data_IF_224567222166
#
_entry.id   IF_224567222166
#
_cell.length_a   1.000
_cell.length_b   1.000
_cell.length_c   1.000
_cell.angle_alpha   90.00
_cell.angle_beta   90.00
_cell.angle_gamma   90.00
#
_symmetry.space_group_name_H-M   'P 1'
#
loop_
_entity.id
_entity.type
_entity.pdbx_description
1 polymer ?
#
# COMPACT_ATOMS: atom_id res chain seq x y z
N UNK A 1 36.62 22.14 82.20
CA UNK A 1 35.24 21.99 82.08
C UNK A 1 34.91 22.28 80.78
N UNK A 2 35.49 21.43 79.25
CA UNK A 2 36.18 20.33 79.01
C UNK A 2 36.28 20.83 77.70
N UNK A 3 37.76 20.94 77.31
CA UNK A 3 37.99 20.61 75.46
C UNK A 3 37.45 19.89 75.27
N UNK A 4 36.71 19.74 74.16
CA UNK A 4 35.96 18.73 73.26
C UNK A 4 37.39 18.27 72.35
N UNK A 5 37.83 17.16 72.41
CA UNK A 5 38.78 16.15 72.03
C UNK A 5 38.62 16.02 70.55
N UNK A 6 39.71 16.08 69.87
CA UNK A 6 39.99 15.77 68.00
C UNK A 6 39.45 14.44 68.01
N UNK A 7 38.35 13.75 68.44
CA UNK A 7 37.85 12.68 68.46
C UNK A 7 36.74 12.15 67.98
N UNK A 8 35.63 13.16 68.66
CA UNK A 8 34.53 13.69 68.29
C UNK A 8 33.63 14.09 66.73
N UNK A 9 34.19 13.55 66.15
CA UNK A 9 33.08 12.61 64.78
C UNK A 9 33.00 13.80 63.88
N UNK A 10 33.90 13.89 62.62
CA UNK A 10 34.08 13.32 61.43
C UNK A 10 32.87 12.54 61.21
N UNK A 11 31.33 12.60 61.73
CA UNK A 11 29.94 12.91 60.75
C UNK A 11 29.13 13.43 59.75
N UNK A 12 29.90 14.58 59.31
CA UNK A 12 29.50 15.61 58.55
C UNK A 12 31.09 15.82 57.35
N UNK A 13 31.19 14.56 56.31
CA UNK A 13 31.69 14.75 55.13
C UNK A 13 30.70 13.95 54.67
N UNK A 14 29.50 14.46 53.71
CA UNK A 14 28.52 14.18 52.78
C UNK A 14 29.38 13.89 51.76
N UNK A 15 29.21 12.69 51.88
CA UNK A 15 30.02 11.68 50.23
C UNK A 15 28.69 12.70 49.42
N UNK A 16 29.29 14.14 48.19
CA UNK A 16 28.63 14.35 47.15
C UNK A 16 28.60 13.55 46.33
N UNK A 17 27.98 12.28 46.34
CA UNK A 17 27.49 10.98 44.91
C UNK A 17 27.10 12.39 43.83
N UNK A 18 27.94 12.66 43.06
CA UNK A 18 27.80 12.94 41.78
C UNK A 18 27.11 11.63 41.39
N UNK A 19 25.64 11.61 41.42
CA UNK A 19 24.41 10.67 40.56
C UNK A 19 25.36 10.88 39.47
N UNK A 20 25.74 10.26 38.88
CA UNK A 20 26.02 10.51 37.07
C UNK A 20 24.57 9.89 36.83
N UNK A 21 23.78 10.89 36.40
CA UNK A 21 22.72 10.50 35.82
C UNK A 21 23.04 9.76 34.35
N UNK A 22 23.11 8.35 35.00
CA UNK A 22 22.84 7.47 33.74
C UNK A 22 21.95 7.75 32.88
N UNK A 23 22.76 8.52 31.65
CA UNK A 23 21.46 8.64 30.75
C UNK A 23 20.67 7.06 30.22
N UNK A 24 19.30 7.02 30.24
CA UNK A 24 19.08 5.46 29.96
C UNK A 24 19.78 4.97 28.80
N UNK A 25 20.16 4.25 28.93
CA UNK A 25 21.04 3.15 28.03
C UNK A 25 19.83 2.96 27.09
N UNK A 26 19.95 2.91 25.74
CA UNK A 26 19.35 2.48 24.42
C UNK A 26 19.32 1.19 24.55
N UNK A 27 19.77 0.17 25.63
CA UNK A 27 19.97 -1.17 25.56
C UNK A 27 18.50 -1.35 25.55
N UNK A 28 17.60 -1.59 25.84
CA UNK A 28 16.41 -1.77 26.76
C UNK A 28 15.65 -2.06 25.56
N UNK A 29 15.55 -1.46 24.59
CA UNK A 29 14.74 -1.49 23.06
C UNK A 29 15.38 -3.02 22.08
N UNK A 30 16.71 -2.61 21.91
CA UNK A 30 17.15 -3.31 21.43
C UNK A 30 17.65 -4.74 22.14
N UNK A 31 17.16 -4.90 23.49
CA UNK A 31 17.40 -6.55 23.60
C UNK A 31 16.61 -6.84 23.88
N UNK A 32 14.85 -6.38 23.83
CA UNK A 32 13.05 -7.09 23.91
C UNK A 32 13.38 -7.28 22.15
N UNK A 33 13.81 -6.81 21.22
CA UNK A 33 12.94 -7.13 19.93
C UNK A 33 14.25 -7.54 18.83
N UNK A 34 15.60 -8.04 19.21
CA UNK A 34 16.41 -8.64 18.03
C UNK A 34 16.54 -7.56 17.04
N UNK A 35 17.44 -7.22 16.80
CA UNK A 35 17.58 -6.42 15.02
C UNK A 35 16.97 -6.59 13.74
N UNK A 36 16.12 -7.19 13.72
CA UNK A 36 15.14 -7.15 12.74
C UNK A 36 13.64 -7.66 12.78
N UNK A 37 12.78 -6.82 13.08
CA UNK A 37 11.48 -7.16 13.31
C UNK A 37 11.16 -7.68 11.61
N UNK A 38 10.16 -8.84 11.70
CA UNK A 38 9.74 -9.29 10.81
C UNK A 38 8.91 -8.44 10.00
N UNK A 39 9.30 -8.57 8.44
CA UNK A 39 8.35 -7.50 7.62
C UNK A 39 8.40 -7.70 6.62
N UNK A 40 7.45 -8.28 5.76
CA UNK A 40 5.58 -8.63 5.89
C UNK A 40 5.74 -9.61 7.28
N UNK A 41 4.76 -8.95 7.99
CA UNK A 41 4.23 -10.20 9.22
C UNK A 41 3.39 -11.26 8.26
N UNK A 42 4.37 -12.72 8.45
CA UNK A 42 3.93 -13.97 7.59
C UNK A 42 3.31 -14.95 8.23
N UNK A 43 2.94 -14.95 9.34
CA UNK A 43 1.46 -14.86 9.84
C UNK A 43 1.13 -14.33 10.86
N UNK A 44 0.22 -13.33 10.37
CA UNK A 44 -0.37 -12.19 11.12
C UNK A 44 -1.92 -13.30 12.16
N UNK A 45 -1.64 -12.69 13.47
CA UNK A 45 -2.98 -13.60 13.82
C UNK A 45 -4.53 -13.42 13.64
N UNK A 46 -4.79 -14.41 13.11
CA UNK A 46 -6.42 -14.51 12.36
C UNK A 46 -7.38 -13.47 12.97
N UNK A 47 -8.01 -12.78 12.23
CA UNK A 47 -8.71 -11.51 12.60
C UNK A 47 -7.98 -10.23 13.10
N UNK A 48 -7.35 -10.36 13.49
CA UNK A 48 -6.50 -9.09 13.43
C UNK A 48 -6.42 -8.35 11.98
N UNK A 49 -7.14 -7.39 12.10
CA UNK A 49 -6.57 -6.06 10.47
C UNK A 49 -7.08 -7.08 9.30
N UNK A 50 -8.90 -7.34 9.53
CA UNK A 50 -9.15 -8.13 7.97
C UNK A 50 -9.27 -7.24 7.12
N UNK A 51 -9.16 -7.41 5.87
CA UNK A 51 -9.09 -6.67 4.84
C UNK A 51 -7.46 -6.77 3.49
N UNK A 52 -7.95 -5.96 2.61
CA UNK A 52 -7.10 -5.73 1.15
C UNK A 52 -7.05 -4.32 1.34
N UNK A 53 -5.48 -3.79 0.75
CA UNK A 53 -5.49 -2.31 0.73
C UNK A 53 -6.17 -1.96 -0.81
N UNK A 54 -7.43 -0.92 -0.72
CA UNK A 54 -8.04 -0.69 -2.28
C UNK A 54 -6.84 -0.33 -3.13
N UNK A 55 -6.26 0.51 -2.90
CA UNK A 55 -5.03 0.58 -4.27
C UNK A 55 -4.31 -0.60 -4.94
N UNK A 56 -3.52 -1.82 -3.81
CA UNK A 56 -2.56 -2.47 -4.86
C UNK A 56 -3.09 -3.41 -4.27
N UNK A 57 -3.92 -4.12 -3.80
CA UNK A 57 -4.41 -5.21 -3.44
C UNK A 57 -3.86 -6.45 -2.25
N UNK A 58 -2.86 -5.94 -1.62
CA UNK A 58 -2.13 -6.49 -0.27
C UNK A 58 -2.95 -6.57 0.84
N UNK A 59 -2.68 -7.50 1.52
CA UNK A 59 -2.77 -7.64 2.34
C UNK A 59 -3.09 -6.96 3.93
N UNK A 60 -3.80 -6.27 4.56
CA UNK A 60 -3.93 -5.18 5.72
C UNK A 60 -2.95 -6.03 6.95
N UNK A 61 -3.64 -6.95 7.14
CA UNK A 61 -2.82 -7.97 8.13
C UNK A 61 -1.14 -8.29 7.67
N UNK A 62 -1.37 -8.82 6.72
CA UNK A 62 0.65 -8.63 6.61
C UNK A 62 1.71 -7.49 6.63
N UNK A 63 0.90 -6.51 6.19
CA UNK A 63 1.53 -5.32 6.36
C UNK A 63 0.78 -4.25 7.61
N UNK A 64 0.73 -4.95 8.47
CA UNK A 64 0.19 -4.32 9.73
C UNK A 64 1.20 -3.05 10.46
N UNK A 65 2.41 -3.23 9.99
CA UNK A 65 3.34 -2.33 10.70
C UNK A 65 3.94 -1.22 9.85
N UNK A 66 3.13 -1.26 8.66
CA UNK A 66 3.09 0.64 8.05
C UNK A 66 2.08 0.91 7.29
N UNK A 67 0.68 0.11 7.66
CA UNK A 67 -0.53 0.95 7.77
C UNK A 67 -0.68 2.03 7.69
N UNK A 68 -1.45 2.56 6.81
CA UNK A 68 -2.29 3.88 7.24
C UNK A 68 -3.64 3.63 7.24
N UNK A 69 -4.38 4.60 7.92
CA UNK A 69 -5.93 5.25 7.83
C UNK A 69 -6.01 7.00 7.25
N UNK A 70 -6.48 6.76 6.25
CA UNK A 70 -6.79 8.45 6.26
C UNK A 70 -8.45 8.28 5.25
N UNK A 71 -9.13 9.49 5.26
CA UNK A 71 -10.07 9.98 4.34
C UNK A 71 -9.17 10.47 3.03
N UNK A 72 -9.69 10.20 1.58
CA UNK A 72 -9.74 11.27 0.54
C UNK A 72 -10.70 11.12 -0.34
N UNK A 73 -11.05 11.65 -0.68
CA UNK A 73 -12.08 12.29 -1.72
C UNK A 73 -13.46 12.16 -1.22
N UNK A 74 -13.73 12.02 0.49
CA UNK A 74 -14.66 11.46 1.23
C UNK A 74 -14.46 10.35 1.73
N UNK A 75 -13.85 9.40 0.82
CA UNK A 75 -13.73 7.68 1.44
C UNK A 75 -12.61 7.88 2.55
N UNK A 76 -13.53 7.15 3.77
CA UNK A 76 -12.57 6.36 4.73
C UNK A 76 -11.18 5.16 4.30
N UNK A 77 -10.08 5.20 3.88
CA UNK A 77 -9.36 3.93 3.21
C UNK A 77 -8.76 3.37 4.40
N UNK A 78 -7.95 2.35 4.14
CA UNK A 78 -7.55 1.42 4.96
C UNK A 78 -6.23 0.88 3.99
N UNK A 79 -4.98 1.38 4.10
CA UNK A 79 -3.94 1.51 3.29
C UNK A 79 -2.78 0.68 4.06
N UNK A 80 -2.20 -0.30 3.08
CA UNK A 80 -0.72 -0.97 3.59
C UNK A 80 0.00 -0.12 4.19
N UNK A 81 0.32 1.18 3.40
CA UNK A 81 1.48 1.63 3.45
C UNK A 81 1.55 3.32 2.92
N UNK A 82 2.53 4.12 3.22
CA UNK A 82 2.79 5.60 2.56
C UNK A 82 3.10 5.46 1.82
N UNK A 83 3.50 4.72 0.91
CA UNK A 83 3.82 4.59 -0.95
C UNK A 83 2.05 4.21 -1.05
N UNK A 84 1.55 3.57 -0.95
CA UNK A 84 -0.13 3.74 -1.32
C UNK A 84 -1.33 4.93 -0.44
N UNK A 85 -0.83 5.52 0.38
CA UNK A 85 -1.12 6.94 0.69
C UNK A 85 -0.95 7.93 -0.42
N UNK A 86 0.39 7.78 -0.56
CA UNK A 86 1.03 8.68 -1.50
C UNK A 86 0.32 9.02 -3.21
N UNK A 87 0.14 7.10 -3.39
CA UNK A 87 -0.19 7.08 -5.07
C UNK A 87 -1.93 7.25 -4.67
N UNK A 88 -2.60 7.18 -3.92
CA UNK A 88 -4.00 7.49 -3.42
C UNK A 88 -4.35 9.14 -3.77
N UNK A 89 -3.39 9.64 -2.86
CA UNK A 89 -3.60 11.27 -3.18
C UNK A 89 -3.42 11.52 -4.67
N UNK A 90 -2.27 11.34 -5.03
CA UNK A 90 -1.89 11.49 -6.42
C UNK A 90 -3.39 11.07 -7.70
N UNK A 91 -3.57 9.66 -7.39
CA UNK A 91 -4.75 9.09 -8.18
C UNK A 91 -6.22 9.47 -8.21
N UNK A 92 -6.36 10.16 -6.94
CA UNK A 92 -7.42 10.91 -6.90
C UNK A 92 -7.69 12.14 -6.73
N UNK A 93 -6.34 12.91 -7.08
CA UNK A 93 -5.98 14.25 -7.04
C UNK A 93 -6.82 14.92 -5.73
N UNK A 94 -6.91 14.64 -4.89
CA UNK A 94 -7.57 15.19 -3.66
C UNK A 94 -6.71 15.21 -1.90
N UNK A 95 -6.10 15.65 -1.26
CA UNK A 95 -5.37 15.29 0.10
C UNK A 95 -5.94 14.76 1.25
N UNK A 96 -5.17 13.95 1.33
CA UNK A 96 -5.47 13.26 2.39
C UNK A 96 -5.93 13.70 3.84
N UNK A 97 -7.20 13.32 4.54
CA UNK A 97 -7.19 13.85 5.67
C UNK A 97 -7.49 12.75 6.71
N UNK A 98 -7.61 13.19 8.52
CA UNK A 98 -7.63 12.35 9.60
C UNK A 98 -6.20 10.89 8.97
N UNK A 99 -5.42 11.76 8.81
CA UNK A 99 -4.06 10.33 8.34
C UNK A 99 -3.71 10.02 10.01
N UNK A 100 -3.54 8.93 10.09
CA UNK A 100 -3.33 7.69 11.34
C UNK A 100 -2.76 7.25 10.42
N UNK A 101 -1.17 6.48 11.21
CA UNK A 101 -0.18 5.73 11.07
C UNK A 101 -0.23 4.12 11.97
N UNK A 102 -0.01 3.55 11.97
CA UNK A 102 0.71 2.30 12.50
C UNK A 102 2.07 2.38 13.18
N UNK A 103 2.42 2.24 14.44
CA UNK A 103 3.36 2.27 15.18
C UNK A 103 4.48 0.74 14.43
N UNK A 104 5.32 0.81 13.99
CA UNK A 104 6.08 -0.33 13.65
C UNK A 104 6.41 -1.27 14.47
N UNK A 105 6.65 -0.99 15.62
CA UNK A 105 7.48 -2.05 17.04
C UNK A 105 5.95 -2.85 17.13
N UNK A 106 4.44 -1.33 17.47
CA UNK A 106 3.65 -2.05 17.93
C UNK A 106 2.46 -1.68 17.38
N UNK A 107 2.14 -2.54 16.61
CA UNK A 107 1.34 -2.27 14.79
C UNK A 107 -0.50 -2.91 14.70
N UNK A 108 -0.79 -2.86 16.25
CA UNK A 108 -1.81 -2.65 16.96
C UNK A 108 -2.56 -1.38 17.19
N UNK A 109 -0.96 -0.43 17.61
CA UNK A 109 -1.60 1.04 17.93
C UNK A 109 -1.36 1.91 16.46
N UNK A 110 -2.16 3.24 16.78
CA UNK A 110 -2.25 3.77 15.34
C UNK A 110 -2.29 5.29 16.60
N UNK A 111 -1.45 6.50 15.70
CA UNK A 111 -1.83 7.77 15.75
C UNK A 111 -1.74 8.66 14.69
N UNK A 112 -2.22 9.98 15.17
CA UNK A 112 -2.37 10.77 14.02
C UNK A 112 -0.63 10.80 13.22
N UNK A 113 -0.99 10.76 11.93
CA UNK A 113 0.62 10.85 11.33
C UNK A 113 1.39 11.67 11.30
N UNK A 114 0.88 12.94 11.61
CA UNK A 114 1.64 14.35 12.06
C UNK A 114 2.39 14.28 13.78
N UNK A 115 2.05 12.93 14.20
CA UNK A 115 2.65 13.06 15.82
C UNK A 115 3.62 12.09 15.73
N UNK A 116 3.85 11.09 14.57
CA UNK A 116 5.14 10.29 14.72
C UNK A 116 6.25 10.36 14.32
N UNK A 117 7.43 10.05 14.74
CA UNK A 117 8.77 10.27 14.03
C UNK A 117 9.31 9.35 13.06
N UNK A 118 9.54 9.61 12.15
CA UNK A 118 9.54 8.68 11.08
C UNK A 118 11.19 8.76 10.96
N UNK A 119 11.26 7.34 10.33
CA UNK A 119 13.36 6.67 9.98
C UNK A 119 13.23 6.45 8.51
N UNK A 120 13.55 7.27 7.82
CA UNK A 120 13.98 7.54 6.59
C UNK A 120 14.98 6.37 5.56
N UNK A 121 14.82 5.36 4.89
CA UNK A 121 16.27 5.10 4.36
C UNK A 121 16.95 3.66 5.61
N UNK A 122 15.98 3.30 6.58
CA UNK A 122 16.72 2.07 7.43
C UNK A 122 16.91 0.82 6.67
N UNK A 123 17.50 0.36 6.76
CA UNK A 123 17.89 -1.38 6.71
C UNK A 123 16.87 -1.90 7.30
N UNK A 124 15.79 -1.00 7.96
CA UNK A 124 14.45 -1.87 8.05
C UNK A 124 13.65 -2.26 6.65
N UNK A 125 12.99 -3.27 6.36
CA UNK A 125 12.55 -2.88 5.13
C UNK A 125 11.16 -2.64 5.31
N UNK A 126 10.97 -1.31 4.37
CA UNK A 126 9.59 -0.80 3.72
C UNK A 126 8.99 -1.40 3.35
N UNK A 127 7.48 -1.05 2.68
CA UNK A 127 6.59 -1.28 2.07
C UNK A 127 6.21 -0.67 0.90
N UNK A 128 6.77 -1.58 -0.46
CA UNK A 128 5.81 -1.21 -1.70
C UNK A 128 7.31 0.31 -1.90
N UNK A 129 7.85 0.34 -1.48
CA UNK A 129 9.67 1.52 -1.90
C UNK A 129 10.78 1.08 -1.30
N UNK A 130 11.60 1.71 -2.18
CA UNK A 130 13.11 0.97 -2.16
C UNK A 130 13.51 1.78 -0.61
N UNK A 131 13.29 3.28 -0.51
CA UNK A 131 13.03 3.78 0.78
C UNK A 131 12.34 3.61 1.80
N UNK A 132 12.51 2.85 2.85
CA UNK A 132 11.85 2.58 4.22
C UNK A 132 11.32 3.87 4.18
N UNK A 133 10.41 4.04 5.19
CA UNK A 133 9.24 5.25 5.73
C UNK A 133 9.08 4.67 7.26
N UNK A 134 10.10 4.68 8.11
CA UNK A 134 9.36 3.52 9.36
C UNK A 134 8.60 4.42 10.41
N UNK A 135 7.32 4.55 10.65
CA UNK A 135 6.46 5.40 11.91
C UNK A 135 6.87 4.75 13.64
N UNK A 136 7.44 5.73 13.97
CA UNK A 136 7.46 5.44 15.62
C UNK A 136 7.07 6.52 16.28
N UNK A 137 6.98 6.25 17.53
CA UNK A 137 6.13 6.80 18.72
C UNK A 137 6.79 8.11 19.12
N UNK A 138 7.85 7.72 19.48
CA UNK A 138 8.87 8.81 20.41
C UNK A 138 10.39 9.34 19.61
N UNK A 139 10.52 10.57 19.70
CA UNK A 139 12.09 10.91 19.20
C UNK A 139 13.07 9.76 19.49
N UNK A 140 12.89 10.31 21.00
CA UNK A 140 14.34 9.27 21.39
C UNK A 140 14.07 7.56 20.86
N UNK A 141 12.98 6.68 20.64
CA UNK A 141 13.10 5.53 19.85
C UNK A 141 13.36 5.98 18.38
N UNK A 142 12.78 6.88 17.54
CA UNK A 142 13.60 6.91 16.59
C UNK A 142 15.19 7.61 16.66
N UNK A 143 15.88 7.99 17.28
CA UNK A 143 17.06 8.12 17.13
C UNK A 143 17.79 6.72 17.69
N UNK A 144 17.14 5.93 18.98
CA UNK A 144 17.71 4.72 18.92
C UNK A 144 17.47 3.81 17.68
N UNK A 145 16.78 3.83 16.79
CA UNK A 145 16.06 3.20 16.14
C UNK A 145 17.62 3.10 14.78
N UNK A 146 17.34 4.45 14.39
CA UNK A 146 18.44 5.25 13.23
C UNK A 146 19.84 4.64 13.85
N UNK A 147 19.88 5.05 14.88
CA UNK A 147 21.41 4.32 15.47
C UNK A 147 21.46 2.40 14.96
N UNK A 148 20.54 2.10 15.62
CA UNK A 148 20.71 0.74 15.20
C UNK A 148 20.71 -0.18 13.76
N UNK A 149 19.92 0.79 12.87
CA UNK A 149 19.20 0.44 11.88
C UNK A 149 19.37 1.39 10.81
N UNK A 150 20.40 2.33 10.70
CA UNK A 150 20.85 3.49 9.50
C UNK A 150 19.43 3.98 9.05
N UNK A 151 19.41 5.50 8.82
CA UNK A 151 18.38 5.97 8.02
C UNK A 151 18.45 7.73 8.69
N UNK A 152 17.46 8.19 8.17
CA UNK A 152 17.41 9.62 8.88
C UNK A 152 16.08 10.03 9.14
N UNK A 153 16.33 10.59 10.36
CA UNK A 153 14.78 10.89 11.35
C UNK A 153 14.42 12.29 10.47
N UNK A 154 12.97 11.79 10.20
CA UNK A 154 12.55 13.05 9.67
C UNK A 154 10.54 12.43 9.46
N UNK A 155 9.79 14.18 9.85
CA UNK A 155 8.51 14.12 10.09
C UNK A 155 7.72 13.26 8.99
N UNK A 156 6.30 13.82 8.90
CA UNK A 156 4.96 12.84 8.15
C UNK A 156 4.88 13.58 6.58
N UNK A 157 5.72 14.81 6.79
CA UNK A 157 5.56 15.55 5.63
C UNK A 157 6.69 15.45 4.63
N UNK A 158 7.92 15.29 5.25
CA UNK A 158 9.15 14.57 4.37
C UNK A 158 8.95 13.41 4.00
N UNK A 159 8.37 12.45 4.88
CA UNK A 159 7.55 10.88 4.64
C UNK A 159 7.40 10.58 3.36
N UNK A 160 5.90 11.50 3.42
CA UNK A 160 5.04 11.85 2.25
C UNK A 160 5.56 12.76 0.64
N UNK A 161 6.50 13.70 1.63
CA UNK A 161 7.00 13.82 0.13
C UNK A 161 7.97 12.86 -0.61
N UNK A 162 8.63 12.36 0.29
CA UNK A 162 9.68 11.33 -0.18
C UNK A 162 9.15 9.83 -0.69
N UNK A 163 7.72 9.71 -0.23
CA UNK A 163 6.81 8.22 -0.89
C UNK A 163 6.00 9.03 -2.63
N UNK A 164 5.99 10.45 -2.50
CA UNK A 164 5.08 10.95 -4.05
C UNK A 164 6.42 11.39 -4.70
N UNK A 165 7.30 11.58 -4.29
CA UNK A 165 8.80 11.39 -5.95
C UNK A 165 9.47 10.42 -6.04
N UNK A 166 8.79 9.06 -5.42
CA UNK A 166 9.55 8.10 -5.68
C UNK A 166 8.35 7.13 -6.64
N UNK A 167 7.09 7.48 -6.76
CA UNK A 167 5.80 6.96 -6.92
C UNK A 167 6.44 6.09 -9.08
N UNK A 168 6.87 6.95 -9.60
CA UNK A 168 6.73 6.55 -10.87
C UNK A 168 8.00 5.78 -11.09
N UNK A 169 9.46 5.60 -10.11
CA UNK A 169 10.48 4.91 -10.41
C UNK A 169 9.56 3.37 -9.54
N UNK A 170 8.77 3.09 -8.65
CA UNK A 170 8.70 2.19 -7.95
C UNK A 170 7.52 0.85 -8.99
N UNK A 171 6.54 1.96 -9.77
CA UNK A 171 5.46 1.24 -11.10
C UNK A 171 6.43 0.18 -11.65
N UNK A 172 7.03 0.32 -12.32
CA UNK A 172 7.81 -0.98 -13.14
C UNK A 172 8.58 -2.08 -12.20
N UNK A 173 8.87 -1.53 -11.39
CA UNK A 173 9.63 -2.10 -10.11
C UNK A 173 8.15 -3.37 -9.54
N UNK A 174 7.63 -2.35 -8.90
CA UNK A 174 6.08 -3.06 -8.02
C UNK A 174 5.52 -3.81 -9.57
N UNK A 175 5.58 -3.81 -10.51
CA UNK A 175 5.24 -4.78 -11.64
C UNK A 175 6.14 -5.94 -11.84
N UNK A 176 7.19 -5.84 -11.92
CA UNK A 176 8.42 -6.86 -11.66
C UNK A 176 8.39 -7.80 -10.55
N UNK A 177 8.16 -7.78 -9.33
CA UNK A 177 8.36 -8.00 -8.18
C UNK A 177 6.78 -8.53 -8.78
N UNK A 178 5.48 -8.43 -8.82
CA UNK A 178 4.44 -9.16 -9.12
C UNK A 178 4.36 -9.96 -10.01
N UNK A 179 5.36 -10.11 -10.71
CA UNK A 179 5.69 -11.27 -12.23
C UNK A 179 6.50 -11.87 -11.45
N UNK A 180 7.39 -11.52 -11.02
CA UNK A 180 8.22 -12.44 -10.00
C UNK A 180 7.55 -13.30 -8.78
N UNK A 181 6.23 -12.81 -8.02
CA UNK A 181 5.96 -13.85 -7.33
C UNK A 181 4.94 -14.27 -7.63
N UNK A 182 4.19 -14.15 -9.10
CA UNK A 182 3.12 -15.08 -9.78
C UNK A 182 1.61 -14.43 -9.15
N UNK A 183 1.98 -13.34 -8.79
CA UNK A 183 0.83 -12.17 -8.64
C UNK A 183 0.17 -11.81 -9.79
N UNK A 184 1.29 -11.63 -11.06
CA UNK A 184 0.43 -11.32 -12.16
C UNK A 184 1.35 -12.01 -13.39
N UNK A 185 0.73 -12.17 -14.23
CA UNK A 185 1.59 -12.53 -15.81
C UNK A 185 1.00 -12.41 -17.00
N UNK A 186 2.07 -12.29 -18.01
CA UNK A 186 1.51 -11.66 -19.24
C UNK A 186 0.96 -13.32 -19.99
N UNK A 187 -0.28 -13.03 -20.91
CA UNK A 187 -1.09 -14.41 -20.90
C UNK A 187 -0.20 -15.30 -21.91
N UNK A 188 0.06 -16.68 -22.29
CA UNK A 188 0.30 -17.06 -23.29
C UNK A 188 -0.40 -16.80 -24.58
N UNK A 189 0.23 -16.75 -26.03
CA UNK A 189 -0.83 -17.06 -27.07
C UNK A 189 -1.65 -17.67 -27.50
N UNK A 190 -1.62 -19.01 -27.11
CA UNK A 190 -2.79 -20.04 -26.85
C UNK A 190 -3.82 -19.74 -25.97
N UNK A 191 -3.43 -18.95 -24.68
CA UNK A 191 -4.49 -18.55 -23.66
C UNK A 191 -6.05 -17.93 -24.11
N UNK A 192 -7.18 -18.97 -23.83
CA UNK A 192 -8.26 -17.80 -24.44
C UNK A 192 -8.95 -17.41 -23.59
N UNK A 193 -9.49 -16.12 -23.36
CA UNK A 193 -10.61 -15.63 -23.02
C UNK A 193 -11.62 -16.62 -22.06
N UNK A 194 -12.08 -16.63 -21.03
CA UNK A 194 -13.40 -17.37 -20.47
C UNK A 194 -14.40 -17.20 -20.85
N UNK A 195 -14.36 -15.39 -21.19
CA UNK A 195 -15.71 -14.63 -21.51
C UNK A 195 -16.00 -14.68 -22.94
N UNK A 196 -15.16 -14.50 -23.99
CA UNK A 196 -15.27 -14.06 -25.49
C UNK A 196 -14.74 -15.64 -26.15
N UNK A 197 -14.06 -16.40 -25.71
CA UNK A 197 -12.58 -17.28 -26.21
C UNK A 197 -11.73 -16.03 -27.29
N UNK A 198 -11.67 -15.37 -27.41
CA UNK A 198 -10.34 -14.43 -27.75
C UNK A 198 -9.25 -14.48 -27.35
N UNK A 199 -7.64 -14.79 -28.06
CA UNK A 199 -6.70 -14.20 -27.18
C UNK A 199 -6.35 -13.19 -26.78
N UNK A 200 -5.99 -13.08 -25.25
CA UNK A 200 -5.79 -11.73 -24.57
C UNK A 200 -4.03 -11.46 -25.04
N UNK A 201 -3.56 -12.33 -25.17
CA UNK A 201 -2.08 -11.90 -25.83
C UNK A 201 -2.14 -10.94 -26.96
N UNK A 202 -3.14 -10.99 -27.46
CA UNK A 202 -3.32 -9.81 -28.79
C UNK A 202 -3.63 -8.71 -28.27
N UNK A 203 -3.86 -8.55 -27.01
CA UNK A 203 -5.04 -7.13 -26.73
C UNK A 203 -3.53 -6.02 -25.58
N UNK A 204 -2.53 -6.15 -25.74
CA UNK A 204 -1.68 -6.07 -24.59
C UNK A 204 -1.75 -4.57 -23.93
N UNK A 205 -2.86 -3.86 -24.56
CA UNK A 205 -3.52 -2.35 -23.82
C UNK A 205 -4.56 -2.43 -23.49
N UNK A 206 -5.28 -3.37 -23.49
CA UNK A 206 -6.31 -3.67 -22.93
C UNK A 206 -7.04 -4.80 -22.08
N UNK A 207 -6.01 -5.87 -21.63
CA UNK A 207 -6.26 -7.45 -21.36
C UNK A 207 -6.23 -6.93 -19.88
N UNK A 208 -7.21 -8.02 -19.17
CA UNK A 208 -7.20 -7.97 -17.95
C UNK A 208 -7.03 -9.60 -17.74
N UNK A 209 -6.60 -9.37 -16.11
CA UNK A 209 -6.67 -10.87 -15.49
C UNK A 209 -6.90 -11.28 -13.74
N UNK A 210 -7.63 -11.85 -13.81
CA UNK A 210 -8.61 -12.56 -12.11
C UNK A 210 -7.21 -13.68 -11.88
N UNK A 211 -7.37 -13.17 -10.71
CA UNK A 211 -6.84 -14.60 -9.64
C UNK A 211 -7.72 -15.43 -8.60
N UNK A 212 -7.76 -16.53 -9.14
CA UNK A 212 -9.15 -17.45 -8.68
C UNK A 212 -8.83 -17.82 -7.51
N UNK A 213 -9.29 -18.58 -6.23
CA UNK A 213 -9.72 -19.02 -5.29
C UNK A 213 -8.76 -20.44 -5.41
N UNK A 214 -8.50 -20.70 -6.44
CA UNK A 214 -7.59 -22.03 -6.49
C UNK A 214 -6.25 -21.90 -7.26
N UNK A 215 -6.25 -20.65 -7.17
CA UNK A 215 -4.35 -20.50 -7.54
C UNK A 215 -4.40 -19.91 -8.81
N UNK A 216 -5.41 -20.37 -9.76
CA UNK A 216 -5.44 -20.27 -11.29
C UNK A 216 -5.27 -18.65 -11.48
N UNK A 217 -5.25 -18.58 -12.73
CA UNK A 217 -5.06 -17.31 -13.43
C UNK A 217 -6.01 -17.09 -14.64
N UNK A 218 -7.19 -16.01 -14.74
CA UNK A 218 -8.31 -16.10 -15.79
C UNK A 218 -8.04 -15.09 -16.82
N UNK A 219 -7.61 -14.95 -17.92
CA UNK A 219 -7.24 -13.94 -18.67
C UNK A 219 -8.32 -13.11 -19.53
N UNK A 220 -8.65 -12.56 -19.30
CA UNK A 220 -9.75 -11.22 -20.14
C UNK A 220 -8.89 -11.07 -21.02
N UNK A 221 -9.47 -10.99 -22.19
CA UNK A 221 -9.30 -10.07 -23.64
C UNK A 221 -9.35 -8.51 -23.33
N UNK A 222 -10.16 -8.08 -22.52
CA UNK A 222 -10.82 -6.76 -22.08
C UNK A 222 -11.37 -6.29 -20.84
N UNK A 223 -11.41 -5.19 -19.96
CA UNK A 223 -11.99 -4.55 -19.09
C UNK A 223 -13.44 -5.19 -18.99
N UNK A 224 -14.15 -4.95 -20.36
CA UNK A 224 -15.77 -5.58 -20.38
C UNK A 224 -15.77 -6.81 -20.32
N UNK A 225 -14.80 -7.75 -20.77
CA UNK A 225 -15.09 -9.18 -20.23
C UNK A 225 -14.14 -9.32 -19.08
N UNK A 226 -13.46 -9.18 -18.03
CA UNK A 226 -13.35 -8.59 -16.91
C UNK A 226 -14.58 -8.74 -15.37
N UNK A 227 -15.45 -7.40 -16.26
CA UNK A 227 -16.59 -7.25 -15.58
C UNK A 227 -18.04 -8.20 -16.04
N UNK A 228 -18.04 -8.81 -17.16
CA UNK A 228 -18.75 -9.96 -17.31
C UNK A 228 -18.41 -11.19 -16.51
N UNK A 229 -16.84 -11.36 -16.25
CA UNK A 229 -16.60 -12.62 -15.43
C UNK A 229 -16.21 -12.18 -14.24
N UNK A 230 -16.86 -11.10 -13.52
CA UNK A 230 -17.13 -10.90 -12.21
C UNK A 230 -18.80 -10.99 -11.58
N UNK A 231 -19.57 -10.80 -12.92
CA UNK A 231 -21.05 -10.74 -13.12
C UNK A 231 -21.53 -11.95 -12.75
N UNK A 232 -20.99 -12.41 -13.51
CA UNK A 232 -21.69 -14.12 -13.88
C UNK A 232 -20.51 -15.32 -13.90
N UNK A 233 -19.73 -15.22 -12.77
CA UNK A 233 -18.22 -16.34 -12.57
C UNK A 233 -19.29 -17.39 -12.76
N UNK A 234 -19.59 -18.09 -12.32
CA UNK A 234 -20.30 -19.54 -13.11
C UNK A 234 -20.77 -19.81 -14.16
N UNK A 235 -21.05 -19.26 -15.02
CA UNK A 235 -20.90 -19.49 -16.20
C UNK A 235 -20.18 -19.09 -16.68
N UNK A 236 -19.16 -18.12 -16.56
CA UNK A 236 -18.00 -18.12 -17.48
C UNK A 236 -16.61 -19.76 -17.20
N UNK A 237 -16.46 -19.72 -15.67
CA UNK A 237 -15.22 -20.63 -15.15
C UNK A 237 -16.43 -21.95 -15.09
N UNK A 238 -17.22 -22.32 -14.84
CA UNK A 238 -18.02 -23.82 -14.95
C UNK A 238 -17.76 -24.60 -13.57
N UNK A 239 -17.33 -24.05 -12.92
CA UNK A 239 -16.31 -24.93 -11.67
C UNK A 239 -16.68 -23.81 -10.24
N UNK A 240 -16.18 -24.73 -9.03
CA UNK A 240 -16.62 -23.77 -7.68
C UNK A 240 -15.59 -22.97 -7.33
N UNK A 241 -15.15 -21.90 -8.25
CA UNK A 241 -14.13 -21.19 -7.77
C UNK A 241 -14.37 -19.60 -7.45
N UNK A 242 -14.04 -18.53 -6.92
CA UNK A 242 -14.09 -17.42 -6.57
C UNK A 242 -12.98 -16.40 -7.15
N UNK A 243 -13.49 -14.73 -7.51
CA UNK A 243 -12.63 -14.20 -8.06
C UNK A 243 -11.89 -13.61 -6.81
N UNK A 244 -10.56 -13.35 -6.61
CA UNK A 244 -9.58 -13.21 -5.43
C UNK A 244 -9.30 -11.87 -5.90
N UNK A 245 -8.44 -11.51 -6.51
CA UNK A 245 -7.78 -10.11 -7.20
C UNK A 245 -8.00 -9.93 -8.38
N UNK A 246 -8.75 -8.82 -9.20
CA UNK A 246 -8.99 -8.31 -10.81
C UNK A 246 -7.38 -7.29 -11.32
N UNK A 247 -7.14 -7.31 -12.22
CA UNK A 247 -5.67 -6.64 -12.87
C UNK A 247 -6.03 -6.19 -14.05
N UNK A 248 -5.62 -4.85 -14.49
CA UNK A 248 -5.78 -4.58 -15.80
C UNK A 248 -4.67 -4.04 -16.17
N UNK A 249 -4.44 -3.99 -17.60
CA UNK A 249 -3.82 -3.10 -18.07
C UNK A 249 -3.97 -1.59 -18.19
N UNK A 250 -3.10 -0.60 -17.85
CA UNK A 250 -3.49 1.29 -17.83
C UNK A 250 -2.84 1.37 -19.04
N UNK A 251 -3.99 2.39 -19.59
CA UNK A 251 -4.36 2.68 -20.79
C UNK A 251 -3.79 4.16 -21.17
N UNK A 252 -2.87 5.07 -21.68
CA UNK A 252 -2.79 4.21 -23.19
C UNK A 252 -1.01 3.66 -22.78
N UNK A 253 -0.56 3.88 -22.01
CA UNK A 253 0.52 3.41 -21.86
C UNK A 253 1.15 1.68 -21.50
N UNK A 254 0.26 1.27 -20.78
CA UNK A 254 0.38 -0.72 -20.67
C UNK A 254 0.97 -0.71 -19.26
N UNK A 255 0.92 -2.31 -19.06
CA UNK A 255 1.72 -2.15 -17.32
C UNK A 255 0.29 -2.58 -16.66
N UNK A 256 0.88 -3.48 -15.48
CA UNK A 256 -0.13 -3.98 -15.30
C UNK A 256 -0.69 -3.23 -13.76
N UNK A 257 -1.38 -2.70 -13.54
CA UNK A 257 -2.16 -2.28 -12.11
C UNK A 257 -3.13 -2.84 -11.44
N UNK A 258 -3.89 -3.11 -10.17
CA UNK A 258 -4.79 -4.00 -9.39
C UNK A 258 -6.04 -2.85 -9.88
N UNK A 259 -6.96 -3.51 -10.25
CA UNK A 259 -8.19 -2.89 -10.75
C UNK A 259 -9.00 -2.12 -9.52
N UNK A 260 -8.68 -2.28 -8.71
CA UNK A 260 -9.19 -1.53 -7.68
C UNK A 260 -8.74 -0.21 -6.89
N UNK A 261 -7.72 -0.15 -7.36
CA UNK A 261 -7.23 1.01 -7.88
C UNK A 261 -7.18 2.42 -9.01
N UNK A 262 -7.95 2.18 -9.65
CA UNK A 262 -7.76 2.29 -11.02
C UNK A 262 -9.49 3.58 -10.85
N UNK A 263 -9.43 4.13 -12.40
CA UNK A 263 -10.73 5.02 -12.27
C UNK A 263 -10.51 4.45 -13.89
N UNK A 264 -12.21 4.11 -14.45
CA UNK A 264 -12.40 3.37 -15.47
C UNK A 264 -13.32 4.67 -16.59
N UNK A 265 -13.14 4.95 -17.33
CA UNK A 265 -14.00 5.56 -18.43
C UNK A 265 -14.94 4.73 -19.19
N UNK A 266 -16.36 5.18 -18.70
CA UNK A 266 -17.38 4.30 -19.48
C UNK A 266 -17.85 5.47 -20.38
N UNK A 267 -18.81 4.84 -21.67
CA UNK A 267 -20.03 5.23 -22.45
C UNK A 267 -18.54 6.61 -23.51
N UNK A 268 -17.40 6.11 -23.49
CA UNK A 268 -16.62 6.92 -24.40
C UNK A 268 -16.57 6.62 -26.09
N UNK A 269 -16.53 7.33 -26.86
CA UNK A 269 -15.88 6.80 -28.13
C UNK A 269 -14.90 5.96 -28.48
N UNK A 270 -13.69 5.56 -27.18
CA UNK A 270 -12.91 4.75 -27.03
C UNK A 270 -13.32 3.42 -26.88
N UNK A 271 -13.15 2.22 -28.34
CA UNK A 271 -13.22 1.56 -28.35
C UNK A 271 -11.98 0.47 -27.39
N UNK A 272 -12.68 -0.93 -27.23
CA UNK A 272 -11.86 -2.01 -26.80
C UNK A 272 -12.12 -2.91 -27.54
N UNK A 273 -11.42 -3.97 -27.27
CA UNK A 273 -11.35 -5.78 -28.33
C UNK A 273 -12.50 -6.03 -28.96
N UNK A 274 -14.11 -5.40 -27.77
CA UNK A 274 -14.78 -6.28 -27.51
C UNK A 274 -16.16 -5.32 -27.67
N UNK A 275 -15.65 -3.63 -28.36
CA UNK A 275 -16.85 -3.17 -28.57
C UNK A 275 -16.85 -1.64 -27.61
N UNK A 276 -17.55 -1.02 -27.56
CA UNK A 276 -17.99 -0.47 -25.90
C UNK A 276 -16.84 -1.09 -24.79
N UNK A 277 -16.18 -0.21 -24.30
CA UNK A 277 -14.90 -0.42 -23.32
C UNK A 277 -15.26 0.51 -21.70
N UNK A 278 -14.75 -0.26 -20.82
CA UNK A 278 -14.33 0.52 -19.40
C UNK A 278 -12.98 0.38 -19.73
N UNK A 279 -12.20 1.91 -20.04
CA UNK A 279 -10.89 2.00 -20.13
C UNK A 279 -10.49 2.39 -18.76
N UNK A 280 -9.34 1.99 -18.47
CA UNK A 280 -8.24 1.89 -17.33
C UNK A 280 -7.97 2.82 -17.25
N UNK A 281 -7.44 3.89 -16.56
CA UNK A 281 -6.50 5.05 -15.91
C UNK A 281 -6.38 5.32 -14.89
N UNK A 282 -4.71 5.37 -14.58
CA UNK A 282 -4.10 5.38 -13.31
C UNK A 282 -4.96 6.73 -12.36
N UNK A 283 -4.86 7.84 -12.51
CA UNK A 283 -5.68 8.61 -12.15
C UNK A 283 -6.95 9.07 -12.62
N UNK A 284 -7.30 9.99 -11.78
CA UNK A 284 -8.67 10.70 -12.19
C UNK A 284 -8.97 11.70 -12.77
N UNK A 285 -7.84 12.37 -13.00
CA UNK A 285 -7.83 13.90 -14.26
C UNK A 285 -7.75 13.44 -15.26
N UNK A 286 -6.68 12.19 -15.70
CA UNK A 286 -6.35 11.73 -16.82
C UNK A 286 -7.67 10.86 -17.36
N UNK A 287 -8.84 10.00 -16.82
CA UNK A 287 -10.19 9.88 -17.25
C UNK A 287 -10.81 10.46 -17.59
N UNK A 288 -10.88 12.45 -16.73
CA UNK A 288 -11.82 13.22 -16.97
C UNK A 288 -11.18 13.85 -18.27
N UNK A 289 -9.60 14.17 -18.41
CA UNK A 289 -9.36 14.95 -19.41
C UNK A 289 -9.68 13.80 -21.10
N UNK A 290 -9.60 12.78 -20.51
CA UNK A 290 -9.60 11.47 -22.08
C UNK A 290 -11.30 11.73 -22.39
N UNK A 291 -12.09 12.37 -21.20
CA UNK A 291 -14.25 12.21 -21.23
C UNK A 291 -13.82 13.58 -21.94
N UNK A 292 -13.48 14.40 -21.95
CA UNK A 292 -13.86 16.12 -22.65
C UNK A 292 -13.50 15.51 -23.80
N UNK A 293 -13.03 14.55 -24.46
CA UNK A 293 -12.55 14.93 -25.98
C UNK A 293 -13.46 13.27 -26.45
N UNK A 294 -13.46 12.51 -26.14
CA UNK A 294 -14.49 11.46 -25.93
C UNK A 294 -15.67 10.85 -25.66
N UNK A 295 -16.06 11.89 -24.56
CA UNK A 295 -17.69 11.62 -24.00
C UNK A 295 -17.41 10.69 -22.71
N UNK A 296 -18.13 10.07 -22.20
CA UNK A 296 -18.57 8.95 -20.88
C UNK A 296 -18.51 9.76 -19.60
N UNK A 297 -18.23 8.96 -18.77
CA UNK A 297 -18.32 8.94 -17.31
C UNK A 297 -16.94 8.37 -16.66
N UNK A 298 -17.19 8.88 -15.82
CA UNK A 298 -15.59 8.12 -14.99
C UNK A 298 -16.47 7.29 -13.89
N UNK A 299 -16.01 6.18 -13.62
CA UNK A 299 -16.10 5.34 -12.63
C UNK A 299 -15.14 4.75 -11.81
N UNK A 300 -15.37 3.89 -10.62
CA UNK A 300 -13.91 3.16 -10.37
C UNK A 300 -14.66 1.45 -10.24
N UNK A 301 -13.89 0.78 -9.88
CA UNK A 301 -13.68 -0.65 -10.68
C UNK A 301 -15.25 -1.60 -9.83
N UNK A 302 -15.60 -1.12 -8.79
CA UNK A 302 -16.31 -1.72 -7.88
C UNK A 302 -17.90 -1.29 -8.22
N UNK A 303 -18.20 0.20 -8.94
CA UNK A 303 -19.06 0.59 -9.97
C UNK A 303 -19.34 0.36 -10.77
N UNK A 304 -18.21 -0.58 -11.39
CA UNK A 304 -18.55 -1.35 -12.88
C UNK A 304 -19.69 -2.58 -13.13
N UNK A 305 -20.16 -2.41 -13.48
CA UNK A 305 -21.59 -3.05 -14.17
C UNK A 305 -21.56 -3.66 -15.75
N UNK A 306 -21.80 -4.56 -16.20
CA UNK A 306 -22.03 -4.74 -17.64
C UNK A 306 -22.80 -3.74 -18.02
N UNK A 307 -24.08 -3.89 -18.04
CA UNK A 307 -24.85 -2.34 -18.36
C UNK A 307 -24.03 -1.29 -18.65
N UNK A 308 -23.59 -0.60 -17.17
CA UNK A 308 -22.46 0.50 -17.50
C UNK A 308 -21.52 1.07 -18.80
N UNK A 309 -20.85 -0.63 -19.31
CA UNK A 309 -19.93 -0.58 -20.43
C UNK A 309 -20.79 -0.57 -21.49
N UNK A 310 -22.15 -1.45 -21.70
CA UNK A 310 -22.63 -1.50 -22.99
C UNK A 310 -23.44 -0.33 -23.33
N UNK A 311 -24.06 0.71 -22.37
CA UNK A 311 -24.85 1.54 -22.34
C UNK A 311 -24.39 2.27 -23.69
N UNK A 312 -25.10 2.73 -24.68
CA UNK A 312 -25.06 3.97 -25.56
C UNK A 312 -25.36 4.87 -25.03
N UNK A 313 -24.98 5.74 -24.74
CA UNK A 313 -25.03 7.27 -24.81
C UNK A 313 -25.61 7.67 -26.48
#
# INVERSE_FOLDING_TARGET
>A
MDSLSRRDLLRWSGTVVLAATLLPTSSAWAGQHGMELEHPLRQPPPGILPGICPNCGMSIAHWGRTRYHAVIDGEALRLCSIHCLADLIRKHGSPAQQVEVALYITPTRMIPAEQATYVLGSRARGTMSQVSKIALERQEEAVAFAAGHGGTLASFAEALSAATAGLDQTYPAIEAARKKSGTIEDPGAGIRCPVCQMFPARYPKHRAQVNLSDTTIAHCCSTQCLVALRAEPKKHLQRPVTLRSAWVTVWPEGGWEYAGGMFFLVGSSIMGPMGPEAIPFRNKSDAVAAARSHGGRVLRYDELLPAEIMARQ
#
